data_IF_703530507820
#
_entry.id   IF_703530507820
#
_cell.length_a   1.000
_cell.length_b   1.000
_cell.length_c   1.000
_cell.angle_alpha   90.00
_cell.angle_beta   90.00
_cell.angle_gamma   90.00
#
_symmetry.space_group_name_H-M   'P 1'
#
loop_
_entity.id
_entity.type
_entity.pdbx_description
1 polymer ?
#
# COMPACT_ATOMS: atom_id res chain seq x y z
N UNK A 1 -17.33 -47.15 34.37
CA UNK A 1 -18.29 -46.78 34.84
C UNK A 1 -18.69 -48.25 34.43
N UNK A 2 -19.79 -48.65 35.96
CA UNK A 2 -19.99 -49.95 35.86
C UNK A 2 -21.32 -50.52 34.65
N UNK A 3 -21.19 -51.66 34.01
CA UNK A 3 -21.96 -51.53 32.32
C UNK A 3 -23.74 -51.72 33.16
N UNK A 4 -24.29 -50.99 32.14
CA UNK A 4 -25.97 -50.92 32.27
C UNK A 4 -26.04 -52.72 31.77
N UNK A 5 -26.78 -53.02 33.20
CA UNK A 5 -27.61 -54.59 32.91
C UNK A 5 -28.64 -54.70 32.30
N UNK A 6 -28.71 -55.55 31.12
CA UNK A 6 -29.58 -55.90 30.23
C UNK A 6 -29.90 -56.87 30.94
N UNK A 7 -31.55 -56.73 30.42
CA UNK A 7 -32.39 -58.77 30.29
C UNK A 7 -32.73 -59.21 29.28
N UNK A 8 -31.97 -59.89 28.91
CA UNK A 8 -32.00 -61.06 28.07
C UNK A 8 -33.92 -61.54 28.04
N UNK A 9 -34.53 -61.19 27.10
CA UNK A 9 -36.39 -61.71 26.40
C UNK A 9 -36.03 -63.30 26.33
N UNK A 10 -37.16 -63.87 26.35
CA UNK A 10 -37.54 -65.27 25.97
C UNK A 10 -36.93 -65.19 24.57
N UNK A 11 -37.76 -64.27 24.14
CA UNK A 11 -37.20 -64.23 22.57
C UNK A 11 -35.58 -64.29 22.24
N UNK A 12 -34.83 -63.49 22.53
CA UNK A 12 -33.68 -63.26 22.86
C UNK A 12 -32.74 -64.29 23.33
N UNK A 13 -33.11 -64.61 24.26
CA UNK A 13 -32.80 -66.63 24.69
C UNK A 13 -32.83 -67.62 23.82
N UNK A 14 -34.08 -67.24 23.49
CA UNK A 14 -33.81 -68.54 21.94
C UNK A 14 -33.36 -68.86 20.67
N UNK A 15 -33.31 -67.23 20.56
CA UNK A 15 -32.54 -67.21 19.43
C UNK A 15 -30.88 -67.15 19.43
N UNK A 16 -30.44 -66.54 20.82
CA UNK A 16 -29.34 -67.23 20.83
C UNK A 16 -28.97 -68.95 21.00
N UNK A 17 -29.55 -69.71 21.82
CA UNK A 17 -29.67 -70.62 21.78
C UNK A 17 -29.82 -71.71 20.27
N UNK A 18 -30.40 -70.90 20.03
CA UNK A 18 -30.99 -71.71 18.35
C UNK A 18 -29.42 -70.76 17.47
N UNK A 19 -28.96 -70.26 17.41
CA UNK A 19 -27.61 -69.49 16.65
C UNK A 19 -26.52 -70.07 17.46
N UNK A 20 -26.45 -70.68 18.31
CA UNK A 20 -25.27 -71.43 19.10
C UNK A 20 -25.83 -72.87 18.50
N UNK A 21 -26.73 -73.66 18.66
CA UNK A 21 -27.21 -74.97 17.84
C UNK A 21 -26.82 -75.01 16.77
N UNK A 22 -26.47 -73.75 15.58
CA UNK A 22 -26.57 -74.12 14.44
C UNK A 22 -27.49 -73.88 13.38
N UNK A 23 -28.33 -73.41 13.81
CA UNK A 23 -30.12 -73.65 13.48
C UNK A 23 -30.43 -72.35 12.84
N UNK A 24 -30.17 -71.17 13.51
CA UNK A 24 -30.09 -69.98 12.50
C UNK A 24 -28.79 -68.94 12.35
N UNK A 25 -28.71 -67.90 11.63
CA UNK A 25 -27.57 -66.87 11.58
C UNK A 25 -27.26 -66.72 13.01
N UNK A 26 -26.05 -66.33 13.24
CA UNK A 26 -25.61 -65.47 14.34
C UNK A 26 -26.36 -64.14 14.79
N UNK A 27 -26.36 -63.93 16.42
CA UNK A 27 -27.02 -63.25 16.43
C UNK A 27 -26.46 -61.86 16.32
N UNK A 28 -26.96 -61.11 15.26
CA UNK A 28 -26.61 -59.97 14.99
C UNK A 28 -27.37 -58.78 15.40
N UNK A 29 -26.90 -58.03 16.22
CA UNK A 29 -28.11 -56.43 16.80
C UNK A 29 -27.87 -55.20 16.01
N UNK A 30 -28.98 -55.11 15.16
CA UNK A 30 -29.48 -53.83 14.12
C UNK A 30 -29.41 -52.53 14.11
N UNK A 31 -30.27 -52.79 15.30
CA UNK A 31 -30.49 -51.36 15.87
C UNK A 31 -30.94 -51.47 17.50
N UNK A 32 -31.26 -50.34 18.02
CA UNK A 32 -31.47 -49.98 18.94
C UNK A 32 -32.83 -49.30 19.50
N UNK A 33 -34.09 -49.86 19.60
CA UNK A 33 -35.48 -49.33 20.24
C UNK A 33 -35.13 -47.94 20.72
N UNK A 34 -35.58 -47.00 21.19
CA UNK A 34 -35.94 -46.41 22.64
C UNK A 34 -37.11 -45.71 22.81
N UNK A 35 -37.56 -45.83 24.28
CA UNK A 35 -38.71 -45.36 24.90
C UNK A 35 -38.03 -44.41 26.28
N UNK A 36 -39.53 -43.71 25.94
CA UNK A 36 -39.29 -42.67 27.38
C UNK A 36 -40.06 -43.11 28.37
N UNK A 37 -40.80 -43.74 28.43
CA UNK A 37 -41.61 -44.68 29.46
C UNK A 37 -41.21 -45.71 29.93
N UNK A 38 -40.74 -45.55 31.46
CA UNK A 38 -40.26 -46.89 32.28
C UNK A 38 -40.90 -47.81 32.35
N UNK A 39 -40.65 -48.92 32.15
CA UNK A 39 -41.00 -50.32 32.43
C UNK A 39 -40.34 -51.20 33.22
N UNK A 40 -41.49 -52.47 34.03
CA UNK A 40 -40.84 -53.61 34.75
C UNK A 40 -39.97 -54.25 33.90
N UNK A 41 -38.53 -54.13 33.85
CA UNK A 41 -38.02 -55.50 32.87
C UNK A 41 -38.58 -56.43 33.38
N UNK A 42 -38.51 -57.90 32.33
CA UNK A 42 -39.04 -59.10 32.50
C UNK A 42 -38.67 -60.09 31.25
N UNK A 43 -38.23 -61.20 30.88
CA UNK A 43 -37.80 -62.09 29.90
C UNK A 43 -38.98 -61.95 29.24
N UNK A 44 -40.29 -62.22 30.12
CA UNK A 44 -41.71 -62.44 29.01
C UNK A 44 -41.97 -60.86 27.88
N UNK A 45 -41.36 -60.09 28.27
CA UNK A 45 -41.10 -58.94 26.92
C UNK A 45 -41.03 -59.21 25.59
N UNK A 46 -41.99 -59.44 24.47
CA UNK A 46 -41.65 -59.31 22.95
C UNK A 46 -41.88 -58.24 22.58
N UNK A 47 -42.03 -56.67 22.68
CA UNK A 47 -41.98 -55.62 22.00
C UNK A 47 -41.81 -54.69 23.40
N UNK A 48 -40.51 -53.70 22.47
CA UNK A 48 -40.11 -52.80 24.07
C UNK A 48 -41.37 -52.14 24.06
N UNK A 49 -41.70 -51.73 25.53
CA UNK A 49 -43.06 -50.90 26.09
C UNK A 49 -42.90 -49.65 25.53
N UNK A 50 -43.83 -48.72 24.95
CA UNK A 50 -43.72 -47.64 24.18
C UNK A 50 -42.98 -47.20 23.29
N UNK A 51 -42.54 -47.63 22.63
CA UNK A 51 -41.43 -47.87 21.85
C UNK A 51 -41.49 -46.36 21.03
N UNK A 52 -40.60 -45.56 20.71
CA UNK A 52 -40.64 -44.26 19.61
C UNK A 52 -39.90 -44.63 18.65
N UNK A 53 -39.09 -44.58 18.64
CA UNK A 53 -38.36 -45.04 17.51
C UNK A 53 -37.18 -46.07 17.70
N UNK A 54 -36.93 -46.64 16.11
CA UNK A 54 -35.37 -47.91 16.49
C UNK A 54 -34.52 -46.90 15.80
N UNK A 55 -33.54 -46.84 16.14
CA UNK A 55 -31.68 -46.19 15.80
C UNK A 55 -31.23 -47.41 15.22
N UNK A 56 -30.77 -47.24 13.97
CA UNK A 56 -30.56 -48.08 13.05
C UNK A 56 -28.55 -48.20 13.15
N UNK A 57 -27.99 -46.60 13.23
CA UNK A 57 -27.09 -46.46 12.94
C UNK A 57 -25.96 -47.07 14.72
N UNK A 58 -26.17 -48.52 14.65
CA UNK A 58 -25.88 -48.76 15.75
C UNK A 58 -24.16 -49.46 15.49
N UNK A 59 -23.14 -49.56 16.19
CA UNK A 59 -21.47 -50.52 16.16
C UNK A 59 -21.71 -50.80 17.57
N UNK A 60 -20.82 -51.68 17.29
CA UNK A 60 -19.90 -52.33 18.75
C UNK A 60 -19.35 -53.40 18.68
N UNK A 61 -18.69 -53.93 20.00
CA UNK A 61 -18.02 -54.89 20.08
C UNK A 61 -17.95 -56.14 21.43
N UNK A 62 -17.86 -56.98 21.70
CA UNK A 62 -18.15 -57.81 22.96
C UNK A 62 -16.83 -57.51 23.30
N UNK A 63 -16.32 -56.97 24.37
CA UNK A 63 -15.35 -56.69 25.82
C UNK A 63 -14.75 -57.61 26.29
N UNK A 64 -15.84 -58.22 27.02
CA UNK A 64 -15.50 -59.39 27.73
C UNK A 64 -16.81 -60.55 27.42
N UNK A 65 -16.62 -61.54 28.03
CA UNK A 65 -17.64 -62.54 27.91
C UNK A 65 -19.24 -62.57 28.26
N UNK A 66 -19.43 -60.89 29.43
CA UNK A 66 -20.85 -60.77 29.66
C UNK A 66 -21.08 -59.41 29.02
N UNK A 67 -19.78 -58.53 28.59
CA UNK A 67 -20.02 -57.16 28.33
C UNK A 67 -19.90 -56.66 26.99
N UNK A 68 -20.93 -56.45 26.12
CA UNK A 68 -20.73 -55.56 24.93
C UNK A 68 -20.39 -54.18 25.13
N UNK A 69 -19.59 -53.88 24.22
CA UNK A 69 -19.47 -51.68 24.12
C UNK A 69 -20.25 -51.90 23.06
N UNK A 70 -21.21 -51.06 22.96
CA UNK A 70 -22.22 -50.28 22.38
C UNK A 70 -22.34 -48.84 22.17
N UNK A 71 -22.44 -48.30 20.74
CA UNK A 71 -22.50 -47.09 20.23
C UNK A 71 -23.40 -46.57 19.13
N UNK A 72 -24.24 -45.91 19.78
CA UNK A 72 -25.81 -45.60 18.42
C UNK A 72 -25.65 -44.05 18.71
N UNK A 73 -25.81 -43.54 16.87
CA UNK A 73 -26.18 -42.37 16.59
C UNK A 73 -27.57 -42.11 16.26
N UNK A 74 -27.82 -40.50 16.84
CA UNK A 74 -29.04 -40.38 16.12
C UNK A 74 -29.31 -38.29 16.15
N UNK A 75 -29.28 -38.37 14.66
CA UNK A 75 -29.12 -37.21 14.39
C UNK A 75 -30.46 -36.16 13.59
N UNK A 76 -31.56 -37.29 13.96
CA UNK A 76 -33.27 -37.11 13.49
C UNK A 76 -33.23 -35.60 14.70
N UNK A 77 -34.55 -35.24 13.69
CA UNK A 77 -35.08 -33.62 14.58
C UNK A 77 -35.95 -33.85 15.70
N UNK A 78 -36.42 -35.59 15.84
CA UNK A 78 -37.01 -35.75 17.06
C UNK A 78 -36.61 -35.95 18.73
N UNK A 79 -37.43 -34.76 19.66
CA UNK A 79 -37.29 -34.94 21.15
C UNK A 79 -38.01 -36.20 21.86
N UNK A 80 -36.92 -36.66 22.52
CA UNK A 80 -37.49 -38.02 24.03
C UNK A 80 -36.92 -37.53 24.96
N UNK A 81 -36.85 -37.96 26.32
CA UNK A 81 -36.63 -38.41 27.33
C UNK A 81 -36.23 -39.68 27.48
N UNK A 82 -34.99 -40.12 27.20
CA UNK A 82 -34.66 -41.74 27.31
C UNK A 82 -34.96 -42.50 28.65
N UNK A 83 -35.54 -43.55 28.74
CA UNK A 83 -35.58 -43.93 29.86
C UNK A 83 -35.49 -45.88 29.94
N UNK A 84 -35.82 -46.15 28.80
CA UNK A 84 -35.65 -47.39 27.96
C UNK A 84 -35.03 -47.66 26.65
N UNK A 85 -34.44 -48.81 26.83
CA UNK A 85 -33.41 -49.07 25.38
C UNK A 85 -33.95 -50.80 25.20
N UNK A 86 -34.00 -51.21 24.05
CA UNK A 86 -34.47 -52.52 23.38
C UNK A 86 -33.40 -52.98 22.27
N UNK A 87 -32.76 -54.05 22.45
CA UNK A 87 -31.57 -54.56 21.51
C UNK A 87 -32.59 -55.32 20.37
N UNK A 88 -32.24 -55.03 18.98
CA UNK A 88 -33.21 -55.80 18.14
C UNK A 88 -31.94 -56.06 17.14
N UNK A 89 -32.63 -57.54 16.73
CA UNK A 89 -32.05 -58.50 15.90
C UNK A 89 -32.04 -58.05 14.35
N UNK A 90 -31.32 -58.82 13.13
CA UNK A 90 -32.31 -58.27 12.47
C UNK A 90 -33.29 -58.95 11.44
N UNK A 91 -33.64 -59.82 12.76
CA UNK A 91 -34.86 -60.63 11.83
C UNK A 91 -36.30 -60.20 12.56
N UNK A 92 -35.87 -58.60 13.27
CA UNK A 92 -36.90 -58.03 14.06
C UNK A 92 -37.28 -58.47 15.89
N UNK A 93 -36.58 -59.79 16.22
CA UNK A 93 -36.51 -60.02 17.42
C UNK A 93 -36.11 -59.27 18.51
N UNK A 94 -36.75 -58.94 19.49
CA UNK A 94 -36.13 -57.77 20.96
C UNK A 94 -35.17 -59.17 21.84
N UNK A 95 -34.21 -59.00 21.15
CA UNK A 95 -32.93 -59.51 22.24
C UNK A 95 -33.18 -59.11 23.60
N UNK A 96 -32.66 -58.18 24.07
CA UNK A 96 -32.64 -57.63 25.22
C UNK A 96 -33.17 -56.51 25.82
N UNK A 97 -33.53 -55.92 27.03
CA UNK A 97 -34.21 -54.63 27.52
C UNK A 97 -33.55 -54.45 28.88
N UNK A 98 -33.48 -52.81 28.86
CA UNK A 98 -33.17 -51.94 29.84
C UNK A 98 -34.08 -51.03 29.88
N UNK A 99 -34.47 -50.51 31.22
CA UNK A 99 -35.50 -49.45 31.98
C UNK A 99 -35.14 -49.34 33.20
N UNK A 100 -35.14 -48.05 33.32
CA UNK A 100 -35.09 -47.32 34.92
C UNK A 100 -36.26 -46.24 34.84
N UNK A 101 -36.86 -45.68 36.27
CA UNK A 101 -37.07 -44.69 36.50
C UNK A 101 -36.92 -43.64 35.79
N UNK A 102 -35.14 -42.94 36.10
CA UNK A 102 -34.56 -42.14 35.58
C UNK A 102 -34.38 -42.07 34.41
N UNK A 103 -34.50 -40.20 33.54
CA UNK A 103 -33.94 -40.74 32.58
C UNK A 103 -32.36 -40.81 32.33
N UNK A 104 -32.31 -41.59 31.64
CA UNK A 104 -30.71 -41.41 30.90
C UNK A 104 -30.50 -40.54 30.34
N UNK A 105 -31.20 -39.59 29.43
CA UNK A 105 -30.81 -38.94 28.30
C UNK A 105 -31.99 -37.59 27.98
N UNK A 106 -31.79 -36.20 27.71
CA UNK A 106 -33.26 -36.28 27.28
C UNK A 106 -32.68 -35.05 25.84
N UNK A 107 -33.04 -35.77 24.61
CA UNK A 107 -32.70 -35.06 23.59
C UNK A 107 -33.72 -33.98 23.26
N UNK A 108 -33.33 -32.67 22.42
CA UNK A 108 -33.93 -31.72 22.10
C UNK A 108 -33.72 -31.67 20.11
N UNK A 109 -34.66 -30.82 19.29
CA UNK A 109 -34.50 -31.07 18.10
C UNK A 109 -33.52 -30.34 17.57
N UNK A 110 -32.16 -29.99 18.34
CA UNK A 110 -31.14 -29.29 17.87
C UNK A 110 -29.89 -30.06 18.19
N UNK A 111 -30.70 -31.20 18.93
CA UNK A 111 -28.88 -32.26 19.78
C UNK A 111 -28.70 -33.36 18.63
N UNK A 112 -27.57 -33.59 18.38
CA UNK A 112 -27.05 -34.55 17.98
C UNK A 112 -27.13 -35.95 19.49
N UNK A 113 -27.29 -36.83 19.11
CA UNK A 113 -27.30 -37.89 20.34
C UNK A 113 -26.53 -38.88 20.06
N UNK A 114 -25.00 -38.94 20.61
CA UNK A 114 -24.03 -40.32 20.55
C UNK A 114 -24.50 -40.89 21.82
N UNK A 115 -24.65 -42.06 21.72
CA UNK A 115 -24.83 -42.79 22.92
C UNK A 115 -23.45 -44.08 22.55
N UNK A 116 -23.16 -44.21 24.08
CA UNK A 116 -21.76 -45.17 24.34
C UNK A 116 -22.11 -45.94 25.48
N UNK A 117 -22.39 -47.07 25.87
CA UNK A 117 -22.76 -47.97 26.72
C UNK A 117 -22.27 -49.24 26.37
N UNK A 118 -21.23 -49.76 27.89
CA UNK A 118 -21.09 -50.82 28.23
C UNK A 118 -22.36 -51.56 28.68
N UNK A 119 -22.81 -52.50 27.87
CA UNK A 119 -24.04 -53.17 28.33
C UNK A 119 -23.39 -54.69 29.09
N UNK A 120 -23.85 -55.46 29.90
CA UNK A 120 -23.67 -56.55 30.56
C UNK A 120 -24.87 -57.13 31.01
N UNK A 121 -24.39 -58.37 30.80
CA UNK A 121 -25.66 -59.55 30.37
C UNK A 121 -25.42 -60.63 31.88
N UNK A 122 -26.51 -60.83 32.56
CA UNK A 122 -26.13 -61.64 33.82
C UNK A 122 -25.54 -63.35 33.25
N UNK A 123 -25.32 -63.84 32.06
CA UNK A 123 -25.01 -65.06 31.30
C UNK A 123 -24.18 -64.78 30.13
N UNK A 124 -22.73 -65.19 30.11
CA UNK A 124 -22.22 -65.39 29.21
C UNK A 124 -22.20 -65.04 27.48
N UNK A 125 -23.00 -63.68 27.17
CA UNK A 125 -23.44 -63.90 25.88
C UNK A 125 -23.11 -63.21 24.74
N UNK A 126 -21.77 -62.10 25.43
CA UNK A 126 -21.36 -61.10 24.84
C UNK A 126 -20.72 -61.13 23.72
N UNK A 127 -20.16 -62.81 24.16
CA UNK A 127 -18.98 -63.25 22.73
C UNK A 127 -20.12 -63.90 21.44
N UNK A 128 -21.06 -64.28 21.90
CA UNK A 128 -21.88 -64.61 20.73
C UNK A 128 -22.76 -63.09 20.08
N UNK A 129 -22.56 -62.04 20.30
CA UNK A 129 -23.22 -61.08 20.04
C UNK A 129 -22.34 -60.50 18.44
N UNK A 130 -22.83 -60.04 17.69
CA UNK A 130 -22.01 -59.32 16.50
C UNK A 130 -22.95 -58.18 15.77
N UNK A 131 -22.00 -57.47 15.80
CA UNK A 131 -22.92 -55.98 15.28
C UNK A 131 -22.66 -55.70 13.22
N UNK A 132 -23.80 -55.26 12.76
CA UNK A 132 -23.99 -55.15 11.34
C UNK A 132 -22.54 -54.23 11.11
N UNK A 133 -21.82 -53.87 9.38
CA UNK A 133 -21.16 -53.28 9.12
C UNK A 133 -21.33 -51.54 9.30
N UNK A 134 -20.37 -51.10 10.23
CA UNK A 134 -20.82 -49.61 10.94
C UNK A 134 -19.44 -49.06 10.60
N UNK A 135 -19.13 -48.70 8.96
CA UNK A 135 -17.73 -47.95 9.22
C UNK A 135 -18.72 -46.61 9.16
N UNK A 136 -18.93 -46.10 9.89
CA UNK A 136 -18.76 -44.54 9.86
C UNK A 136 -17.79 -43.31 8.92
N UNK A 137 -18.33 -43.62 7.20
CA UNK A 137 -18.04 -43.17 6.40
C UNK A 137 -17.26 -41.67 6.68
N UNK A 138 -16.37 -41.44 6.49
CA UNK A 138 -15.41 -40.67 6.78
C UNK A 138 -15.07 -40.38 5.52
N UNK A 139 -16.29 -39.21 4.85
CA UNK A 139 -15.57 -38.95 3.38
C UNK A 139 -14.93 -38.17 3.18
N UNK A 140 -13.86 -37.26 2.41
CA UNK A 140 -13.34 -36.78 1.52
C UNK A 140 -14.11 -34.79 2.08
N UNK A 141 -13.20 -34.01 2.61
CA UNK A 141 -13.88 -32.54 2.35
C UNK A 141 -13.64 -32.47 1.22
N UNK A 142 -15.03 -31.74 0.82
CA UNK A 142 -15.14 -30.89 -0.19
C UNK A 142 -16.12 -29.31 -0.01
N UNK A 143 -15.79 -28.38 -0.53
CA UNK A 143 -16.61 -27.19 -1.00
C UNK A 143 -17.81 -27.02 -0.34
N UNK A 144 -18.86 -28.04 -0.48
CA UNK A 144 -20.29 -28.73 -0.13
C UNK A 144 -20.43 -29.90 0.82
N UNK A 145 -19.68 -30.23 1.01
CA UNK A 145 -19.31 -31.81 2.06
C UNK A 145 -18.63 -31.58 3.29
N UNK A 146 -18.91 -31.65 4.10
CA UNK A 146 -18.43 -32.15 5.55
C UNK A 146 -17.54 -33.22 5.52
N UNK A 147 -16.45 -33.48 5.65
CA UNK A 147 -15.53 -34.42 5.30
C UNK A 147 -14.60 -34.14 6.92
N UNK A 148 -13.41 -35.30 6.17
CA UNK A 148 -11.88 -35.31 6.59
C UNK A 148 -11.04 -34.76 5.26
N UNK A 149 -10.00 -33.76 6.01
CA UNK A 149 -8.72 -33.55 4.63
C UNK A 149 -7.53 -33.56 5.04
N UNK A 150 -6.36 -33.88 4.10
CA UNK A 150 -5.49 -33.91 5.00
C UNK A 150 -4.44 -32.88 5.67
N UNK A 151 -3.42 -32.66 6.53
CA UNK A 151 -2.51 -31.78 6.55
C UNK A 151 -1.52 -31.42 5.56
N UNK A 152 -1.92 -29.93 4.41
CA UNK A 152 -0.58 -29.85 4.11
C UNK A 152 0.62 -30.18 4.23
N UNK A 153 1.85 -30.50 3.40
CA UNK A 153 3.25 -30.45 3.99
C UNK A 153 3.11 -29.17 3.82
N UNK A 154 5.01 -28.92 3.69
CA UNK A 154 5.64 -27.40 3.86
C UNK A 154 5.81 -27.23 1.95
N UNK A 155 5.84 -28.16 1.09
CA UNK A 155 5.94 -28.09 -0.23
C UNK A 155 4.83 -27.49 -0.65
N UNK A 156 4.10 -28.31 -0.70
CA UNK A 156 2.44 -28.22 -0.86
C UNK A 156 1.67 -26.94 -0.30
N UNK A 157 2.39 -26.09 0.99
CA UNK A 157 2.01 -24.84 1.22
C UNK A 157 2.28 -24.02 0.77
N UNK A 158 3.68 -23.77 0.16
CA UNK A 158 4.43 -23.21 -0.60
C UNK A 158 4.30 -23.04 -1.92
N UNK A 159 3.52 -24.17 -2.78
CA UNK A 159 3.11 -24.01 -3.91
C UNK A 159 2.22 -23.42 -4.58
N UNK A 160 0.94 -23.48 -3.20
CA UNK A 160 -0.32 -22.83 -2.76
C UNK A 160 -1.32 -23.55 -4.48
N UNK A 161 -0.87 -24.61 -4.99
CA UNK A 161 -1.80 -25.44 -6.15
C UNK A 161 -3.03 -26.06 -5.71
N UNK A 162 -2.97 -26.85 -4.60
CA UNK A 162 -3.87 -27.50 -3.75
C UNK A 162 -5.16 -27.10 -2.95
N UNK A 163 -6.22 -27.46 -3.21
CA UNK A 163 -7.32 -27.84 -2.93
C UNK A 163 -8.08 -28.55 -2.08
N UNK A 164 -7.13 -30.03 -1.86
CA UNK A 164 -7.56 -31.01 -0.70
C UNK A 164 -7.61 -30.85 0.50
N UNK A 165 -6.54 -29.56 0.71
CA UNK A 165 -5.33 -30.49 1.79
C UNK A 165 -5.58 -28.84 2.65
N UNK A 166 -5.60 -29.58 4.15
CA UNK A 166 -5.86 -28.07 5.07
C UNK A 166 -4.63 -27.53 5.64
N UNK A 167 -4.22 -25.94 5.52
CA UNK A 167 -3.18 -25.32 5.97
C UNK A 167 -3.07 -25.22 7.73
N UNK A 168 -1.84 -25.36 8.12
CA UNK A 168 -1.83 -25.50 9.86
C UNK A 168 -0.85 -23.69 10.22
N UNK A 169 -1.11 -23.27 11.72
CA UNK A 169 -0.71 -22.16 11.45
C UNK A 169 0.97 -21.70 11.63
N UNK A 170 1.43 -22.99 11.59
CA UNK A 170 2.65 -23.16 11.48
C UNK A 170 3.29 -22.86 10.10
N UNK A 171 2.42 -23.79 9.24
CA UNK A 171 2.76 -23.48 7.59
C UNK A 171 2.35 -22.01 7.13
N UNK A 172 1.18 -21.68 7.87
CA UNK A 172 1.06 -20.08 7.31
C UNK A 172 1.88 -19.34 7.51
N UNK A 173 2.03 -19.57 9.14
CA UNK A 173 3.78 -18.84 9.08
C UNK A 173 4.27 -18.35 8.47
N UNK A 174 4.98 -19.75 7.70
CA UNK A 174 6.24 -19.50 7.12
C UNK A 174 5.81 -18.90 5.17
N UNK A 175 5.07 -19.23 5.07
CA UNK A 175 4.47 -18.52 3.41
C UNK A 175 4.35 -16.99 4.19
N UNK A 176 3.57 -16.13 5.54
CA UNK A 176 4.07 -15.09 5.44
C UNK A 176 4.89 -14.84 6.07
N UNK A 177 6.21 -15.12 6.39
CA UNK A 177 7.32 -14.82 6.58
C UNK A 177 8.00 -14.05 5.13
N UNK A 178 7.86 -15.46 3.83
CA UNK A 178 8.16 -15.52 2.80
C UNK A 178 7.81 -13.81 2.04
N UNK A 179 6.76 -13.98 2.52
CA UNK A 179 5.97 -12.44 1.78
C UNK A 179 6.47 -11.26 2.38
N UNK A 180 6.87 -11.66 3.63
CA UNK A 180 7.67 -10.77 4.75
C UNK A 180 8.90 -9.54 4.35
N UNK A 181 9.69 -11.31 3.63
CA UNK A 181 10.98 -10.67 3.23
C UNK A 181 10.59 -9.84 1.97
N UNK A 182 9.83 -10.56 0.75
CA UNK A 182 9.33 -9.79 -0.53
C UNK A 182 8.97 -8.21 -0.11
N UNK A 183 8.81 -8.09 0.77
CA UNK A 183 7.78 -6.88 0.92
C UNK A 183 8.78 -6.04 1.89
N UNK A 184 9.90 -6.63 2.46
CA UNK A 184 10.77 -5.80 3.69
C UNK A 184 11.07 -4.90 3.16
N UNK A 185 11.34 -3.48 4.21
CA UNK A 185 12.15 -2.47 3.51
C UNK A 185 13.65 -3.04 3.03
N UNK A 186 14.28 -2.67 2.00
CA UNK A 186 15.44 -3.20 1.48
C UNK A 186 15.66 -4.34 0.64
N UNK A 187 14.17 -5.24 0.43
CA UNK A 187 14.46 -6.35 -0.47
C UNK A 187 14.93 -5.79 -1.61
N UNK A 188 15.28 -7.01 -2.59
CA UNK A 188 15.87 -6.51 -3.60
C UNK A 188 15.00 -5.96 -4.42
N UNK A 189 13.68 -6.64 -4.50
CA UNK A 189 12.47 -6.00 -5.65
C UNK A 189 12.23 -4.32 -5.18
N UNK A 190 12.19 -3.71 -3.59
CA UNK A 190 12.10 -2.45 -3.73
C UNK A 190 13.31 -1.57 -3.55
N UNK A 191 14.67 -2.29 -3.19
CA UNK A 191 15.72 -1.42 -3.17
C UNK A 191 15.80 -1.00 -4.94
N UNK A 192 15.88 -1.32 -5.90
CA UNK A 192 16.08 -0.69 -6.80
C UNK A 192 15.18 0.16 -7.25
N UNK A 193 13.73 0.15 -7.00
CA UNK A 193 12.54 1.17 -7.04
C UNK A 193 13.16 2.40 -6.56
N UNK A 194 13.58 2.25 -4.92
CA UNK A 194 14.10 2.88 -3.59
C UNK A 194 15.26 3.81 -4.57
N UNK A 195 16.32 3.13 -4.95
CA UNK A 195 17.45 3.55 -5.09
C UNK A 195 17.34 4.26 -6.10
N UNK A 196 16.32 4.03 -7.32
CA UNK A 196 15.91 4.98 -8.48
C UNK A 196 15.54 6.18 -7.94
N UNK A 197 14.68 6.27 -7.10
CA UNK A 197 14.09 7.12 -6.52
C UNK A 197 15.16 8.31 -6.23
N UNK A 198 15.87 7.65 -4.98
CA UNK A 198 16.55 8.42 -4.19
C UNK A 198 18.30 9.13 -5.28
N UNK A 199 18.29 8.38 -6.71
CA UNK A 199 19.04 8.99 -7.25
C UNK A 199 18.55 9.93 -8.17
N UNK A 200 17.18 10.44 -7.97
CA UNK A 200 16.82 11.20 -8.77
C UNK A 200 17.00 13.23 -8.08
N UNK A 201 17.88 14.12 -8.91
CA UNK A 201 18.99 14.91 -8.44
C UNK A 201 18.03 16.22 -9.33
N UNK A 202 17.40 17.15 -8.28
CA UNK A 202 17.19 18.79 -9.22
C UNK A 202 18.38 19.47 -9.32
N UNK A 203 18.93 19.70 -10.57
CA UNK A 203 20.04 20.36 -10.86
C UNK A 203 20.23 21.37 -12.12
N UNK A 204 20.38 22.49 -11.93
CA UNK A 204 20.32 23.66 -12.05
C UNK A 204 21.92 24.08 -12.62
N UNK A 205 21.22 24.49 -14.32
CA UNK A 205 22.06 24.66 -15.36
C UNK A 205 21.81 25.88 -15.98
N UNK A 206 23.09 26.76 -16.38
CA UNK A 206 23.26 28.26 -16.79
C UNK A 206 23.27 29.43 -16.36
N UNK A 207 21.88 30.37 -15.48
CA UNK A 207 21.91 31.06 -14.89
C UNK A 207 21.47 30.67 -13.71
N UNK A 208 20.30 29.21 -13.59
CA UNK A 208 20.12 28.64 -12.04
C UNK A 208 21.34 28.10 -11.91
N UNK A 209 21.57 27.97 -10.56
CA UNK A 209 22.66 27.07 -9.89
C UNK A 209 22.03 26.44 -9.09
N UNK A 210 22.53 25.76 -7.88
CA UNK A 210 21.97 24.63 -7.10
C UNK A 210 21.61 23.49 -7.07
N UNK A 211 20.29 23.26 -6.47
CA UNK A 211 19.77 21.73 -6.22
C UNK A 211 20.67 20.74 -5.38
N UNK A 212 20.01 19.16 -6.06
CA UNK A 212 20.83 18.11 -5.21
C UNK A 212 20.19 17.03 -5.43
N UNK A 213 20.08 16.29 -4.42
CA UNK A 213 19.52 15.28 -4.54
C UNK A 213 18.04 15.15 -3.92
N UNK A 214 17.06 14.23 -3.60
CA UNK A 214 16.14 15.18 -2.65
C UNK A 214 16.03 14.21 -1.35
N UNK A 215 16.87 14.12 -0.85
CA UNK A 215 16.80 13.88 0.90
C UNK A 215 16.31 14.90 1.25
N UNK A 216 16.52 16.32 0.87
CA UNK A 216 15.64 17.60 2.03
C UNK A 216 15.32 18.80 0.71
N UNK A 217 14.84 19.87 1.50
CA UNK A 217 14.10 21.16 0.08
C UNK A 217 15.78 21.51 -0.14
N UNK A 218 15.33 21.18 -1.71
CA UNK A 218 16.68 22.01 -2.80
C UNK A 218 15.94 23.66 -3.07
N UNK A 219 17.15 24.31 -2.83
CA UNK A 219 17.23 26.01 -3.26
C UNK A 219 18.07 25.90 -4.95
N UNK A 220 16.89 26.68 -5.62
CA UNK A 220 17.52 27.21 -6.82
C UNK A 220 17.47 28.64 -7.32
N UNK A 221 19.13 28.58 -7.13
CA UNK A 221 19.63 30.29 -7.08
C UNK A 221 19.62 30.94 -8.63
N UNK A 222 19.27 32.57 -8.65
CA UNK A 222 19.95 33.03 -10.01
C UNK A 222 20.14 34.13 -9.12
N UNK A 223 22.00 34.53 -9.86
CA UNK A 223 22.30 35.81 -9.09
C UNK A 223 22.31 36.66 -10.07
N UNK A 224 21.97 38.02 -9.47
CA UNK A 224 21.90 39.05 -10.05
C UNK A 224 22.73 40.02 -10.11
N UNK A 225 23.10 40.41 -11.53
CA UNK A 225 24.02 41.31 -11.93
C UNK A 225 23.98 42.87 -11.67
N UNK A 226 25.28 43.06 -10.79
CA UNK A 226 25.61 44.39 -10.39
C UNK A 226 25.39 45.40 -11.78
N UNK A 227 25.41 46.64 -11.65
CA UNK A 227 25.38 47.22 -12.36
C UNK A 227 27.01 47.38 -12.99
N UNK A 228 27.67 47.10 -12.19
CA UNK A 228 29.42 47.14 -12.97
C UNK A 228 29.22 45.78 -13.35
N UNK A 229 28.52 44.72 -13.47
CA UNK A 229 28.85 43.43 -14.18
C UNK A 229 27.58 43.79 -15.45
N UNK A 230 26.63 44.42 -15.47
CA UNK A 230 26.09 45.09 -16.32
C UNK A 230 26.90 45.92 -17.62
N UNK A 231 28.03 46.79 -16.77
CA UNK A 231 28.92 47.98 -17.51
C UNK A 231 29.81 47.18 -18.38
N UNK A 232 30.61 45.95 -17.70
CA UNK A 232 31.35 45.24 -17.95
C UNK A 232 31.19 44.11 -19.62
N UNK A 233 29.76 43.75 -19.31
CA UNK A 233 29.24 42.92 -20.03
C UNK A 233 29.67 41.45 -20.50
N UNK A 234 30.13 41.05 -19.52
CA UNK A 234 31.29 39.58 -19.52
C UNK A 234 30.71 38.48 -18.73
N UNK A 235 29.87 38.71 -17.51
CA UNK A 235 29.35 37.88 -16.94
C UNK A 235 28.14 36.88 -17.81
N UNK A 236 28.13 35.46 -17.75
CA UNK A 236 27.70 35.03 -18.08
C UNK A 236 26.23 34.07 -17.42
N UNK A 237 26.40 33.98 -16.27
CA UNK A 237 26.11 33.47 -14.59
C UNK A 237 25.28 34.41 -14.01
N UNK A 238 25.16 35.81 -14.20
CA UNK A 238 23.99 36.68 -13.62
C UNK A 238 22.89 37.08 -14.42
N UNK A 239 21.78 37.23 -14.16
CA UNK A 239 20.55 38.14 -14.49
C UNK A 239 20.71 39.35 -14.40
N UNK A 240 20.51 40.33 -15.58
CA UNK A 240 20.14 41.69 -15.28
C UNK A 240 18.79 42.16 -14.72
N UNK A 241 19.07 43.03 -13.77
CA UNK A 241 17.77 43.37 -13.09
C UNK A 241 17.21 44.92 -13.41
N UNK A 242 16.14 44.91 -13.25
CA UNK A 242 15.85 46.46 -13.42
C UNK A 242 16.60 47.62 -12.52
N UNK A 243 17.01 47.15 -11.58
CA UNK A 243 17.69 47.77 -10.57
C UNK A 243 19.09 47.51 -11.42
N UNK A 244 19.99 47.03 -11.71
CA UNK A 244 21.48 46.95 -12.35
C UNK A 244 21.36 47.60 -13.18
N UNK A 245 20.09 47.53 -13.86
CA UNK A 245 20.06 48.81 -15.15
C UNK A 245 19.85 50.28 -14.86
N UNK A 246 19.07 50.59 -13.79
CA UNK A 246 18.73 51.66 -13.43
C UNK A 246 19.70 52.15 -12.57
N UNK A 247 20.57 51.53 -12.13
CA UNK A 247 21.74 51.91 -11.32
C UNK A 247 23.36 51.87 -12.28
N UNK A 248 23.18 51.95 -13.33
CA UNK A 248 23.67 52.73 -14.61
C UNK A 248 24.20 54.24 -13.91
N UNK A 249 25.28 54.83 -13.90
CA UNK A 249 25.61 56.52 -13.68
C UNK A 249 25.38 56.63 -15.05
N UNK A 250 24.36 57.92 -14.84
CA UNK A 250 24.10 59.25 -15.40
C UNK A 250 23.40 60.20 -14.92
N UNK A 251 23.40 60.99 -15.92
CA UNK A 251 22.65 62.41 -15.37
C UNK A 251 21.85 62.88 -16.26
N UNK A 252 20.49 63.25 -16.42
CA UNK A 252 19.39 63.89 -17.43
C UNK A 252 19.59 64.97 -17.46
N UNK A 253 20.19 65.79 -17.01
CA UNK A 253 19.98 66.96 -17.23
C UNK A 253 20.43 68.24 -18.34
N UNK A 254 20.35 68.90 -18.65
CA UNK A 254 20.47 70.13 -20.29
C UNK A 254 22.01 69.49 -20.01
N UNK A 255 22.86 69.59 -19.50
CA UNK A 255 24.14 68.83 -20.08
C UNK A 255 24.54 67.41 -19.48
N UNK A 256 24.30 66.35 -19.86
CA UNK A 256 24.01 65.37 -19.73
C UNK A 256 24.79 64.16 -19.72
N UNK A 257 24.76 63.00 -19.42
CA UNK A 257 25.23 61.81 -19.89
C UNK A 257 24.15 60.54 -19.58
N UNK A 258 24.86 59.17 -20.06
CA UNK A 258 24.28 57.85 -19.75
C UNK A 258 25.87 57.05 -19.90
N UNK A 259 25.79 56.19 -19.45
CA UNK A 259 26.57 55.01 -19.64
C UNK A 259 26.12 54.36 -20.17
N UNK A 260 26.15 53.05 -21.27
CA UNK A 260 25.48 52.46 -22.32
C UNK A 260 26.02 50.82 -21.51
N UNK A 261 24.84 50.05 -21.56
CA UNK A 261 24.75 48.81 -20.56
C UNK A 261 26.01 47.87 -22.05
N UNK A 262 26.76 47.42 -21.57
CA UNK A 262 27.32 45.81 -22.04
C UNK A 262 28.39 46.41 -23.43
N UNK A 263 28.61 47.49 -23.05
CA UNK A 263 29.76 48.63 -24.23
C UNK A 263 30.89 49.05 -23.69
N UNK A 264 31.36 48.00 -22.81
CA UNK A 264 32.62 48.02 -21.77
C UNK A 264 32.69 49.68 -21.61
N UNK A 265 32.17 49.86 -20.91
CA UNK A 265 32.24 51.44 -20.19
C UNK A 265 31.74 52.82 -21.28
N UNK A 266 31.24 52.59 -22.60
CA UNK A 266 31.16 53.66 -23.57
C UNK A 266 30.00 54.54 -22.67
N UNK A 267 30.10 55.83 -23.12
CA UNK A 267 29.44 57.24 -22.12
C UNK A 267 29.21 57.82 -23.95
N UNK A 268 27.82 57.95 -23.44
CA UNK A 268 27.02 58.85 -24.50
C UNK A 268 27.06 60.14 -23.71
N UNK A 269 27.13 61.65 -23.67
CA UNK A 269 27.75 62.83 -23.07
C UNK A 269 26.53 64.16 -24.44
N UNK A 270 26.12 64.71 -23.66
CA UNK A 270 25.12 65.69 -24.33
C UNK A 270 25.18 67.54 -23.90
N UNK A 271 25.12 67.88 -24.40
CA UNK A 271 24.87 69.70 -23.75
C UNK A 271 24.85 70.99 -24.29
N UNK A 272 24.56 71.92 -24.12
CA UNK A 272 24.47 73.34 -24.41
C UNK A 272 26.05 74.10 -23.56
N UNK A 273 26.27 75.28 -24.76
CA UNK A 273 27.49 76.20 -24.36
C UNK A 273 27.20 77.26 -25.24
N UNK A 274 27.77 78.59 -24.84
CA UNK A 274 27.91 79.42 -25.63
C UNK A 274 29.49 79.51 -26.17
N UNK A 275 29.53 79.60 -27.78
CA UNK A 275 31.23 80.15 -28.00
C UNK A 275 31.01 81.41 -27.92
N UNK A 276 31.94 82.37 -27.47
CA UNK A 276 32.19 83.60 -27.59
C UNK A 276 32.89 84.07 -29.29
N UNK A 277 32.19 85.40 -29.17
CA UNK A 277 32.62 86.26 -31.14
C UNK A 277 34.35 86.08 -30.75
N UNK A 278 34.86 85.60 -32.10
CA UNK A 278 36.42 86.00 -32.70
C UNK A 278 36.76 85.23 -31.96
N UNK A 279 36.50 83.95 -31.10
CA UNK A 279 37.35 83.32 -30.12
C UNK A 279 37.63 81.97 -30.14
N UNK A 280 38.52 81.66 -29.34
CA UNK A 280 38.10 79.90 -28.94
C UNK A 280 37.50 79.71 -27.56
N UNK A 281 36.41 79.12 -27.52
CA UNK A 281 35.87 79.18 -26.47
C UNK A 281 36.00 77.20 -25.89
N UNK A 282 36.86 76.92 -25.07
CA UNK A 282 36.25 75.82 -24.13
C UNK A 282 34.91 75.07 -23.88
N UNK A 283 34.45 73.83 -23.89
CA UNK A 283 33.51 73.33 -22.98
C UNK A 283 34.15 72.40 -22.49
N UNK A 284 33.69 71.80 -21.43
CA UNK A 284 33.77 71.25 -20.44
C UNK A 284 32.47 70.14 -20.51
N UNK A 285 32.67 68.38 -20.24
CA UNK A 285 32.00 67.75 -20.38
C UNK A 285 31.38 67.47 -18.49
N UNK A 286 30.13 66.73 -18.84
CA UNK A 286 29.69 66.70 -17.44
C UNK A 286 30.29 65.58 -16.42
N UNK A 287 30.85 64.92 -17.03
CA UNK A 287 31.73 64.19 -16.69
C UNK A 287 32.92 63.59 -17.54
N UNK A 288 34.27 63.52 -16.94
CA UNK A 288 35.27 63.08 -17.57
C UNK A 288 35.01 61.53 -18.47
N UNK A 289 35.59 61.38 -19.25
CA UNK A 289 35.59 59.92 -20.07
C UNK A 289 36.93 59.56 -19.42
N UNK A 290 36.60 58.33 -18.67
CA UNK A 290 37.92 57.72 -18.13
C UNK A 290 38.80 57.27 -18.93
N UNK A 291 38.92 57.24 -20.21
CA UNK A 291 39.81 56.26 -21.05
C UNK A 291 40.22 57.69 -22.09
N UNK A 292 38.85 57.95 -23.14
CA UNK A 292 39.08 58.61 -23.65
C UNK A 292 37.51 59.49 -24.19
N UNK A 293 37.31 60.17 -25.16
CA UNK A 293 36.85 60.86 -26.04
C UNK A 293 37.24 60.76 -27.22
N UNK A 294 36.37 59.85 -27.89
CA UNK A 294 36.05 59.28 -29.09
C UNK A 294 35.92 60.09 -30.53
N UNK A 295 35.13 60.94 -30.53
CA UNK A 295 34.00 61.85 -31.03
C UNK A 295 33.12 63.00 -30.39
N UNK A 296 33.19 64.26 -30.92
CA UNK A 296 32.37 65.34 -30.98
C UNK A 296 31.68 65.61 -32.11
N UNK A 297 30.47 65.56 -32.05
CA UNK A 297 29.79 66.66 -32.69
C UNK A 297 28.98 67.53 -32.36
N UNK A 298 29.73 68.80 -32.85
CA UNK A 298 28.90 69.95 -32.34
C UNK A 298 28.13 70.87 -33.32
N UNK A 299 27.18 70.69 -32.80
CA UNK A 299 26.08 71.72 -34.05
C UNK A 299 25.63 72.79 -33.28
N UNK A 300 24.89 73.68 -34.02
CA UNK A 300 24.32 75.21 -33.72
C UNK A 300 24.88 75.86 -34.19
N UNK A 301 24.95 77.47 -33.98
CA UNK A 301 25.34 79.01 -34.31
C UNK A 301 23.85 80.03 -34.83
N UNK A 302 23.68 81.08 -34.52
CA UNK A 302 22.52 81.49 -34.97
C UNK A 302 22.52 81.85 -36.66
N UNK A 303 21.38 81.63 -36.75
CA UNK A 303 20.70 82.09 -37.97
C UNK A 303 19.93 83.22 -37.89
N UNK A 304 20.82 84.30 -38.32
CA UNK A 304 20.39 85.50 -38.75
C UNK A 304 20.44 86.76 -38.09
N UNK A 305 21.72 87.66 -39.09
CA UNK A 305 22.06 88.63 -38.82
C UNK A 305 22.76 89.04 -40.15
N UNK A 306 23.15 90.75 -40.67
CA UNK A 306 23.57 91.01 -41.38
C UNK A 306 24.94 90.27 -41.81
N UNK A 307 25.48 89.92 -40.81
CA UNK A 307 26.55 89.03 -40.66
C UNK A 307 26.51 87.61 -41.11
N UNK A 308 25.61 87.29 -41.98
CA UNK A 308 25.51 85.89 -42.19
C UNK A 308 26.60 85.14 -43.31
N UNK A 309 28.00 85.80 -43.29
CA UNK A 309 28.97 85.43 -43.88
C UNK A 309 29.93 84.78 -43.28
N UNK A 310 29.70 84.79 -41.84
CA UNK A 310 30.95 84.51 -40.87
C UNK A 310 30.44 82.62 -40.63
N UNK A 311 31.52 82.15 -40.37
CA UNK A 311 31.41 80.52 -40.00
C UNK A 311 31.05 80.59 -38.92
N UNK A 312 30.12 79.74 -38.65
CA UNK A 312 29.62 79.16 -37.26
C UNK A 312 30.22 78.78 -36.66
N UNK A 313 30.19 78.71 -35.07
CA UNK A 313 31.61 78.22 -34.40
C UNK A 313 31.99 76.89 -34.97
N UNK A 314 33.14 75.82 -35.23
CA UNK A 314 33.53 75.06 -35.61
C UNK A 314 34.24 74.48 -34.61
N UNK A 315 34.14 73.34 -34.69
CA UNK A 315 34.81 72.48 -33.83
C UNK A 315 36.01 71.91 -34.05
N UNK A 316 37.52 72.42 -33.19
CA UNK A 316 38.80 72.31 -33.31
C UNK A 316 38.71 71.05 -32.40
N UNK A 317 39.44 69.89 -33.48
CA UNK A 317 39.43 68.51 -33.49
C UNK A 317 40.26 68.25 -32.84
N UNK A 318 41.25 68.70 -32.87
CA UNK A 318 42.74 68.47 -31.77
C UNK A 318 42.67 68.83 -30.58
N UNK A 319 41.20 69.54 -29.98
CA UNK A 319 41.47 69.61 -28.54
C UNK A 319 40.34 68.85 -27.57
N UNK A 320 39.60 67.75 -28.65
CA UNK A 320 38.91 67.09 -28.02
C UNK A 320 39.99 66.13 -26.94
N UNK A 321 39.62 66.30 -25.30
CA UNK A 321 39.85 65.53 -24.17
C UNK A 321 39.28 64.67 -24.10
N UNK A 322 39.81 64.24 -22.45
CA UNK A 322 39.20 62.96 -21.42
C UNK A 322 37.82 64.10 -21.15
N UNK A 323 38.42 65.31 -20.53
CA UNK A 323 36.99 66.22 -19.94
C UNK A 323 36.27 67.42 -20.61
N UNK A 324 36.66 67.65 -21.97
CA UNK A 324 35.83 68.71 -23.17
C UNK A 324 36.44 68.45 -24.15
N UNK A 325 35.91 69.70 -24.93
CA UNK A 325 36.32 70.39 -26.33
C UNK A 325 36.51 71.74 -26.36
N UNK A 326 36.95 72.25 -27.82
CA UNK A 326 36.60 73.90 -27.78
C UNK A 326 36.49 73.77 -29.41
N UNK A 327 35.74 75.09 -29.68
CA UNK A 327 34.98 75.61 -30.88
C UNK A 327 36.02 76.61 -31.17
N UNK A 328 35.87 77.14 -32.49
CA UNK A 328 36.32 78.36 -32.85
C UNK A 328 35.11 79.13 -33.72
N UNK A 329 34.84 80.48 -33.22
CA UNK A 329 33.85 81.02 -33.99
C UNK A 329 34.56 82.44 -34.74
N UNK A 330 33.97 82.29 -35.68
CA UNK A 330 34.29 83.87 -36.68
C UNK A 330 33.29 84.38 -36.59
N UNK A 331 32.12 84.45 -35.88
CA UNK A 331 31.06 84.99 -35.54
C UNK A 331 31.15 86.55 -34.74
N UNK A 332 31.07 87.67 -35.10
CA UNK A 332 30.92 88.51 -34.33
C UNK A 332 30.03 89.09 -33.03
N UNK A 333 29.19 88.01 -32.97
CA UNK A 333 27.97 87.69 -31.66
C UNK A 333 28.31 86.55 -30.98
N UNK A 334 27.96 86.27 -29.57
CA UNK A 334 27.96 85.39 -28.96
C UNK A 334 27.11 84.10 -29.28
N UNK A 335 27.17 82.49 -30.02
CA UNK A 335 26.17 82.31 -30.30
C UNK A 335 26.25 80.39 -29.65
N UNK A 336 24.91 80.19 -28.98
CA UNK A 336 24.48 79.07 -29.05
C UNK A 336 24.79 77.75 -29.59
N UNK A 337 25.70 76.72 -29.01
CA UNK A 337 26.17 75.41 -29.83
C UNK A 337 25.47 74.09 -28.78
N UNK A 338 25.28 73.15 -29.04
CA UNK A 338 24.80 71.89 -29.06
C UNK A 338 25.94 70.90 -29.41
N UNK A 339 26.04 70.34 -28.72
CA UNK A 339 27.19 68.92 -28.68
C UNK A 339 26.30 67.58 -27.98
N UNK A 340 26.85 66.69 -28.75
CA UNK A 340 26.80 65.10 -28.61
C UNK A 340 28.20 64.57 -28.74
N UNK A 341 28.88 64.06 -27.41
CA UNK A 341 30.05 62.89 -27.45
C UNK A 341 30.03 61.82 -26.76
N UNK A 342 30.84 61.13 -27.86
CA UNK A 342 30.77 59.69 -27.50
C UNK A 342 32.50 59.28 -26.88
N UNK A 343 32.30 58.71 -25.87
CA UNK A 343 34.20 58.33 -25.24
C UNK A 343 33.28 56.59 -24.64
N UNK A 344 34.45 56.21 -23.66
CA UNK A 344 34.78 55.68 -22.63
C UNK A 344 35.96 55.96 -21.43
#
# INVERSE_FOLDING_TARGET
MDPIIFMITTAGLDALVNAQGGSTEPIEVVSVGITANAFTMAPTISSLPGELKRIEAVSGQAVSETVIHMTAQDASTDIYELRGLGLYLADGTLFAVYSQPTPLFRKVSISFFLLALDIGFSSGVAGAITFGDTTFLLPPASETVKGVAEIADAAEAAAGADDQRIISPKKLRQVLDALGELIAPGSPNFSAAFTALLARTITGAGLASGGGNLTASRVISVLAASAADVVTGTAADKAVTPAALSGLARSLAQNGYVTLPGCGGLILQWGRFSAASNATSSTLFPTAFPNACFSVASAGGASGGADSQDNPPVLVTSSISQTGFSVFSADDSSAGHAYLAIGN
#
